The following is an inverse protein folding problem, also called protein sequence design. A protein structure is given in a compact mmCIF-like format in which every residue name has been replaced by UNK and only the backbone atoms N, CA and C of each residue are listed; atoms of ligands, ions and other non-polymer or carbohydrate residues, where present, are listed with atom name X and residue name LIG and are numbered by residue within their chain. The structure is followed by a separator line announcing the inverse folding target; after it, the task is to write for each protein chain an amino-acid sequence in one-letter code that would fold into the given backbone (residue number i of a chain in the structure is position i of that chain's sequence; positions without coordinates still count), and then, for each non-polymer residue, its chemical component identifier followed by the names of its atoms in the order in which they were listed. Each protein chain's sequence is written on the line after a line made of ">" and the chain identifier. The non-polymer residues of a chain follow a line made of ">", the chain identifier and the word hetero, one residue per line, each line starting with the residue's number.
data_IF_973300675490
#
_entry.id   IF_973300675490
#
_cell.length_a   1.000
_cell.length_b   1.000
_cell.length_c   1.000
_cell.angle_alpha   90.00
_cell.angle_beta   90.00
_cell.angle_gamma   90.00
#
_symmetry.space_group_name_H-M   'P 1'
#
loop_
_entity.id
_entity.type
_entity.pdbx_description
1 polymer ?
#
# COMPACT_ATOMS: atom_id res chain seq x y z
N UNK A 1 -1.56 0.68 16.92
CA UNK A 1 -0.29 0.24 15.61
C UNK A 1 -1.04 1.14 14.71
N UNK A 2 -2.17 1.69 14.21
CA UNK A 2 -2.09 1.95 12.93
C UNK A 2 -1.38 3.50 12.99
N UNK A 3 -2.00 4.38 14.41
CA UNK A 3 -0.99 5.50 14.69
C UNK A 3 0.47 5.69 14.54
N UNK A 4 1.01 4.63 15.26
CA UNK A 4 2.60 4.29 15.26
C UNK A 4 3.15 4.09 13.78
N UNK A 5 2.51 3.51 13.01
CA UNK A 5 3.26 3.62 11.25
C UNK A 5 2.79 4.49 11.03
N UNK A 6 1.56 5.61 10.83
CA UNK A 6 1.47 7.25 10.48
C UNK A 6 2.45 8.13 11.02
N UNK A 7 3.00 7.71 12.36
CA UNK A 7 4.21 8.64 12.75
C UNK A 7 5.45 8.08 12.46
N UNK A 8 5.66 6.82 11.84
CA UNK A 8 6.52 6.47 11.19
C UNK A 8 6.76 6.93 9.90
N UNK A 9 5.38 7.24 9.00
CA UNK A 9 5.69 7.73 7.53
C UNK A 9 6.36 9.25 7.37
N UNK A 10 5.66 9.95 8.49
CA UNK A 10 5.95 11.28 8.41
C UNK A 10 7.34 11.86 9.36
N UNK A 11 7.94 10.42 10.24
CA UNK A 11 9.17 10.51 10.58
C UNK A 11 10.67 10.68 9.12
N UNK A 12 10.03 9.64 8.47
CA UNK A 12 10.54 9.50 7.36
C UNK A 12 10.12 10.64 5.84
N UNK A 13 9.75 11.14 6.27
CA UNK A 13 9.16 12.45 5.28
C UNK A 13 8.36 11.92 4.35
N UNK A 14 7.42 10.86 4.41
CA UNK A 14 6.58 10.28 3.40
C UNK A 14 5.38 11.25 3.69
N UNK A 15 4.64 11.83 3.08
CA UNK A 15 3.51 12.77 3.06
C UNK A 15 2.13 12.10 2.32
N UNK A 16 2.65 11.50 1.32
CA UNK A 16 2.13 11.39 0.13
C UNK A 16 1.28 9.79 -0.01
N UNK A 17 0.02 9.54 0.28
CA UNK A 17 -0.68 7.65 0.04
C UNK A 17 -1.71 7.54 -1.01
N UNK A 18 -1.31 6.79 -1.81
CA UNK A 18 -2.38 6.39 -2.83
C UNK A 18 -3.09 5.17 -2.33
N UNK A 19 -4.60 4.89 -1.89
CA UNK A 19 -5.04 3.94 -1.03
C UNK A 19 -6.21 3.40 -1.93
N UNK A 20 -5.74 1.89 -2.30
CA UNK A 20 -6.91 1.55 -2.83
C UNK A 20 -7.90 0.96 -1.39
N UNK A 21 -9.23 1.64 -1.18
CA UNK A 21 -9.94 1.02 0.05
C UNK A 21 -10.77 -0.28 -0.13
N UNK A 22 -10.33 -1.12 1.31
CA UNK A 22 -11.11 -2.13 1.63
C UNK A 22 -11.69 -2.16 3.13
N UNK A 23 -11.81 -3.32 3.66
CA UNK A 23 -12.67 -3.49 4.60
C UNK A 23 -11.55 -3.55 5.19
N UNK A 24 -10.57 -3.62 5.53
CA UNK A 24 -9.13 -4.56 6.28
C UNK A 24 -8.21 -3.29 6.29
N UNK A 25 -7.92 -2.73 5.23
CA UNK A 25 -6.92 -1.45 5.69
C UNK A 25 -7.95 -0.06 5.88
N UNK A 26 -9.46 -0.75 6.13
CA UNK A 26 -9.92 0.81 6.73
C UNK A 26 -9.81 1.62 8.24
N UNK A 27 -9.24 1.38 8.92
CA UNK A 27 -8.21 1.82 9.80
C UNK A 27 -6.87 2.75 9.23
N UNK A 28 -5.99 2.19 8.33
CA UNK A 28 -5.22 2.86 7.89
C UNK A 28 -5.93 4.30 7.20
N UNK A 29 -7.18 3.80 6.40
CA UNK A 29 -7.88 5.05 5.12
C UNK A 29 -8.18 6.06 5.98
N UNK A 30 -8.55 5.82 7.26
CA UNK A 30 -9.48 6.75 7.78
C UNK A 30 -8.29 7.62 8.57
N UNK A 31 -6.98 6.92 8.84
CA UNK A 31 -6.04 7.39 9.80
C UNK A 31 -4.86 8.43 8.83
N UNK A 32 -4.83 8.05 7.25
CA UNK A 32 -4.55 8.90 6.27
C UNK A 32 -5.30 10.29 6.32
N UNK A 33 -6.74 9.71 5.81
CA UNK A 33 -7.78 10.96 5.50
C UNK A 33 -7.79 12.09 6.41
N UNK A 34 -7.59 11.70 8.04
CA UNK A 34 -8.08 12.57 9.11
C UNK A 34 -6.65 13.09 9.06
N UNK A 35 -5.13 13.25 8.93
CA UNK A 35 -3.98 13.55 8.86
C UNK A 35 -3.62 14.31 8.57
N UNK A 36 -3.48 16.03 8.90
CA UNK A 36 -3.75 17.36 8.30
C UNK A 36 -2.28 17.28 7.71
N UNK A 37 -1.52 16.17 7.66
CA UNK A 37 0.42 16.38 6.91
C UNK A 37 0.20 15.56 6.05
N UNK A 38 -0.57 14.43 6.11
CA UNK A 38 -0.65 13.56 5.10
C UNK A 38 -1.79 13.99 3.57
N UNK A 39 -1.49 13.37 2.39
CA UNK A 39 -2.14 14.23 1.42
C UNK A 39 -2.49 12.32 1.02
N UNK A 40 -3.60 12.35 0.66
CA UNK A 40 -4.67 11.24 0.23
C UNK A 40 -5.05 11.03 -0.96
N UNK A 41 -4.53 9.98 -1.93
CA UNK A 41 -5.09 10.30 -2.91
C UNK A 41 -5.93 8.58 -2.79
N UNK A 42 -7.29 8.77 -3.08
CA UNK A 42 -8.22 7.30 -3.98
C UNK A 42 -8.22 6.94 -4.59
N UNK A 43 -7.47 5.57 -5.08
CA UNK A 43 -7.72 4.92 -6.49
C UNK A 43 -8.22 3.36 -6.16
N UNK A 44 -9.39 3.41 -6.59
CA UNK A 44 -9.90 1.79 -6.56
C UNK A 44 -9.01 0.53 -6.81
N UNK A 45 -8.89 0.70 -8.19
CA UNK A 45 -8.16 -0.32 -8.99
C UNK A 45 -6.84 -0.53 -8.09
N UNK A 46 -6.32 -1.42 -7.92
CA UNK A 46 -4.94 -1.69 -7.41
C UNK A 46 -3.59 -1.63 -8.26
N UNK A 47 -3.89 -1.75 -9.07
CA UNK A 47 -2.72 -2.03 -10.24
C UNK A 47 -2.77 -0.53 -10.82
N UNK A 48 -3.90 0.21 -10.81
CA UNK A 48 -3.64 1.63 -11.68
C UNK A 48 -3.05 2.54 -10.66
N UNK A 49 -3.64 2.36 -9.11
CA UNK A 49 -2.89 2.84 -7.91
C UNK A 49 -1.70 2.65 -7.93
N UNK A 50 -0.56 1.45 -8.14
CA UNK A 50 0.78 1.08 -8.26
C UNK A 50 0.98 1.98 -9.36
N UNK A 51 0.87 2.04 -10.55
CA UNK A 51 1.25 3.18 -11.16
C UNK A 51 1.28 4.61 -11.32
N UNK A 52 -0.06 4.96 -10.85
CA UNK A 52 0.07 6.30 -10.38
C UNK A 52 0.92 6.42 -9.51
N UNK A 53 1.47 5.49 -8.12
CA UNK A 53 1.95 6.00 -7.55
C UNK A 53 3.59 5.81 -7.52
N UNK A 54 3.69 5.28 -8.57
CA UNK A 54 5.48 4.98 -9.62
C UNK A 54 5.20 6.42 -10.22
N UNK A 55 4.52 6.85 -10.44
CA UNK A 55 4.77 8.21 -11.48
C UNK A 55 5.06 9.34 -10.81
N UNK A 56 4.05 8.97 -9.64
CA UNK A 56 3.90 10.44 -8.48
C UNK A 56 5.74 10.26 -8.29
N UNK A 57 5.85 8.87 -7.35
CA UNK A 57 7.58 8.42 -7.17
C UNK A 57 8.79 9.24 -7.81
N UNK A 58 8.21 9.03 -8.90
CA UNK A 58 9.52 9.68 -9.95
C UNK A 58 9.48 10.88 -10.42
N UNK A 59 8.27 11.58 -10.81
CA UNK A 59 8.09 13.12 -10.79
C UNK A 59 8.67 13.70 -9.82
N UNK A 60 8.46 13.54 -8.29
CA UNK A 60 8.47 14.34 -7.30
C UNK A 60 9.75 14.13 -7.01
N UNK A 61 10.56 13.17 -7.11
CA UNK A 61 11.58 12.76 -6.38
C UNK A 61 11.68 12.35 -4.44
N UNK A 62 10.27 11.92 -4.39
CA UNK A 62 9.85 11.13 -2.85
C UNK A 62 9.57 9.91 -3.35
N UNK A 63 9.37 9.45 -1.85
CA UNK A 63 8.88 8.08 -1.72
C UNK A 63 7.21 8.28 -1.43
N UNK A 64 6.57 7.37 -2.16
CA UNK A 64 5.01 7.56 -2.45
C UNK A 64 4.30 5.96 -1.32
N UNK A 65 3.55 6.12 -0.58
CA UNK A 65 3.15 4.89 0.28
C UNK A 65 1.80 4.52 -1.02
N UNK A 66 1.81 3.31 -1.01
CA UNK A 66 0.71 2.27 -0.92
C UNK A 66 0.29 1.91 -0.15
N UNK A 67 -1.26 1.85 -0.45
CA UNK A 67 -2.27 1.36 1.30
C UNK A 67 -3.33 0.04 0.81
N UNK A 68 -3.52 -0.57 0.22
CA UNK A 68 -4.36 -2.15 -0.17
C UNK A 68 -5.02 -2.39 1.40
N UNK A 69 -5.72 -3.30 0.92
CA UNK A 69 -7.15 -4.23 1.31
C UNK A 69 -6.23 -5.58 1.66
N UNK A 70 -6.39 -6.78 1.80
CA UNK A 70 -5.79 -8.18 2.24
C UNK A 70 -6.27 -8.81 1.04
N UNK A 71 -5.32 -9.67 0.67
CA UNK A 71 -5.65 -10.78 -0.38
C UNK A 71 -5.17 -10.65 -1.60
N UNK A 72 -5.83 -10.89 -2.34
CA UNK A 72 -5.53 -10.64 -4.38
C UNK A 72 -5.24 -9.31 -4.72
N UNK A 73 -5.49 -8.15 -3.85
CA UNK A 73 -5.32 -6.87 -3.20
C UNK A 73 -3.79 -6.13 -3.62
N UNK A 74 -3.18 -7.29 -3.06
CA UNK A 74 -1.58 -6.62 -2.76
C UNK A 74 -0.62 -7.31 -4.32
N UNK A 75 -1.58 -8.08 -5.07
CA UNK A 75 -0.53 -9.06 -6.17
C UNK A 75 -1.46 -7.98 -7.36
N UNK A 76 -2.13 -7.07 -7.16
CA UNK A 76 -2.50 -6.12 -8.12
C UNK A 76 -1.22 -4.70 -8.33
N UNK A 77 -0.57 -4.78 -7.10
CA UNK A 77 0.65 -3.97 -7.38
C UNK A 77 2.01 -3.98 -8.00
N UNK A 78 1.97 -5.49 -7.75
CA UNK A 78 3.44 -6.22 -7.88
C UNK A 78 3.48 -5.25 -9.64
N UNK A 79 3.17 -5.32 -10.99
CA UNK A 79 3.63 -5.15 -11.75
C UNK A 79 4.51 -4.00 -11.64
N UNK A 80 3.54 -2.74 -10.55
CA UNK A 80 4.24 -1.05 -10.12
C UNK A 80 5.45 -1.38 -9.42
N UNK A 81 5.49 -2.47 -9.02
CA UNK A 81 6.52 -2.80 -7.48
C UNK A 81 7.81 -3.30 -8.00
N UNK A 82 7.56 -4.20 -9.20
CA UNK A 82 8.62 -4.57 -10.16
C UNK A 82 9.33 -4.08 -10.95
N UNK A 83 8.53 -2.65 -11.45
CA UNK A 83 9.11 -1.34 -12.56
C UNK A 83 10.41 -0.53 -11.58
N UNK A 84 8.93 -0.31 -10.36
CA UNK A 84 10.06 0.54 -9.12
C UNK A 84 11.26 0.41 -8.62
N UNK A 85 11.64 -1.82 -8.30
CA UNK A 85 12.41 -2.31 -8.36
C UNK A 85 13.89 -1.81 -9.00
N UNK A 86 13.21 -2.15 -10.59
CA UNK A 86 14.28 -2.18 -11.48
C UNK A 86 14.99 -1.13 -11.69
N UNK A 87 14.04 0.02 -11.87
CA UNK A 87 14.12 1.71 -11.92
C UNK A 87 14.55 2.76 -10.65
N UNK A 88 14.94 1.79 -9.26
CA UNK A 88 15.28 1.94 -8.38
C UNK A 88 14.24 3.47 -7.64
N UNK A 89 12.82 3.49 -8.04
CA UNK A 89 12.06 4.27 -7.31
C UNK A 89 11.61 4.30 -6.43
N UNK A 90 11.13 4.67 -5.56
CA UNK A 90 11.20 4.61 -4.07
C UNK A 90 9.40 4.79 -3.52
N UNK A 91 8.88 3.28 -3.98
CA UNK A 91 7.77 2.74 -3.26
C UNK A 91 7.62 1.96 -1.76
N UNK A 92 6.83 3.23 -0.88
CA UNK A 92 6.45 2.18 0.21
C UNK A 92 5.20 1.22 0.15
N UNK A 93 4.93 0.17 0.53
CA UNK A 93 3.90 -0.86 0.03
C UNK A 93 3.41 -1.05 1.81
N UNK A 94 2.01 -0.93 2.11
CA UNK A 94 1.80 -1.09 3.03
C UNK A 94 0.12 -2.10 2.33
N UNK A 95 0.40 -3.46 3.14
CA UNK A 95 -0.71 -4.19 2.79
C UNK A 95 -1.52 -4.44 3.91
N UNK A 96 -2.94 -5.19 4.45
CA UNK A 96 -3.50 -5.56 4.91
C UNK A 96 -3.63 -6.78 5.31
N UNK A 97 -3.81 -7.32 6.01
CA UNK A 97 -3.75 -8.86 6.17
C UNK A 97 -4.91 -9.76 7.26
N UNK A 98 -5.04 -10.83 6.53
CA UNK A 98 -6.09 -11.83 7.28
C UNK A 98 -5.55 -12.03 8.75
N UNK A 99 -5.93 -12.66 9.87
CA UNK A 99 -5.58 -13.40 10.87
C UNK A 99 -4.89 -14.99 10.41
N UNK A 100 -3.84 -14.99 11.08
CA UNK A 100 -3.02 -16.03 10.32
C UNK A 100 -4.31 -17.81 10.83
N UNK A 101 -4.87 -17.32 11.72
CA UNK A 101 -5.82 -18.80 11.44
C UNK A 101 -7.53 -18.42 10.03
N UNK A 102 -7.27 -17.91 9.66
CA UNK A 102 -8.50 -17.82 8.38
C UNK A 102 -7.65 -17.68 7.47
N UNK A 103 -6.72 -17.49 6.86
CA UNK A 103 -5.54 -18.43 5.61
C UNK A 103 -5.72 -19.65 5.53
N UNK A 104 -5.70 -19.53 4.11
CA UNK A 104 -6.09 -21.44 3.71
C UNK A 104 -7.69 -22.15 3.97
N UNK A 105 -8.73 -21.15 4.43
CA UNK A 105 -9.75 -21.12 4.69
C UNK A 105 -10.57 -21.13 3.04
N UNK A 106 -10.41 -20.35 2.09
CA UNK A 106 -11.14 -20.45 0.90
C UNK A 106 -11.97 -19.37 1.38
N UNK A 107 -11.96 -18.13 2.23
CA UNK A 107 -12.55 -16.83 2.32
C UNK A 107 -12.20 -16.24 1.22
N UNK A 108 -13.31 -15.51 0.54
CA UNK A 108 -13.13 -14.18 -0.17
C UNK A 108 -11.46 -14.54 -1.44
N UNK A 109 -10.97 -13.27 -1.56
CA UNK A 109 -9.91 -13.43 -1.95
C UNK A 109 -8.74 -13.88 -1.14
N UNK A 110 -8.72 -14.55 0.20
CA UNK A 110 -7.41 -14.95 0.65
C UNK A 110 -6.35 -15.13 -0.28
N UNK A 111 -5.48 -15.28 0.29
CA UNK A 111 -4.21 -15.46 -0.44
C UNK A 111 -3.25 -15.34 1.00
N UNK A 112 -1.86 -16.23 1.02
CA UNK A 112 -1.10 -16.25 1.61
C UNK A 112 -0.17 -15.11 0.89
N UNK A 113 0.26 -13.72 2.24
CA UNK A 113 0.67 -12.71 1.43
C UNK A 113 2.40 -12.93 2.05
N UNK A 114 2.35 -13.49 2.86
CA UNK A 114 3.95 -13.81 3.30
C UNK A 114 4.93 -13.38 1.89
N UNK A 115 5.73 -12.67 2.15
CA UNK A 115 6.95 -12.61 0.85
C UNK A 115 6.54 -12.25 -0.15
N UNK A 116 5.05 -12.07 -0.57
CA UNK A 116 4.58 -11.77 -1.78
C UNK A 116 5.58 -11.13 -2.79
N UNK A 117 6.20 -10.24 -2.42
CA UNK A 117 7.31 -9.50 -3.08
C UNK A 117 8.96 -9.77 -2.79
N UNK A 118 9.20 -10.29 -2.00
CA UNK A 118 10.28 -11.24 -1.78
C UNK A 118 11.71 -11.03 -3.37
N UNK A 119 11.47 -10.67 -4.08
CA UNK A 119 12.03 -10.90 -5.44
C UNK A 119 12.32 -9.61 -5.92
N UNK A 120 11.18 -8.57 -5.22
CA UNK A 120 11.31 -7.35 -5.56
C UNK A 120 11.72 -6.25 -4.41
#
# INVERSE_FOLDING_TARGET
>A
MVQLIVDQLLAYGIRKVVVSPGSRNAPFSIAFDEHPEIETFVVHDERSAGFIALGMAQELGETIALCCTSGSACLNYYPAVSEAYYRSIPLLVLTADRPAAWINHGDGQTIVQRDVYKNH
#
